data_IF_765856739322
#
_entry.id   IF_765856739322
#
_cell.length_a   1.000
_cell.length_b   1.000
_cell.length_c   1.000
_cell.angle_alpha   90.00
_cell.angle_beta   90.00
_cell.angle_gamma   90.00
#
_symmetry.space_group_name_H-M   'P 1'
#
loop_
_entity.id
_entity.type
_entity.pdbx_description
1 polymer ?
#
# COMPACT_ATOMS: atom_id res chain seq x y z
N UNK A 1 -4.80 -15.18 0.00
CA UNK A 1 -3.85 -14.18 0.13
C UNK A 1 -5.12 -12.78 0.02
N UNK A 2 -5.07 -12.33 1.01
CA UNK A 2 -6.78 -10.91 0.83
C UNK A 2 -5.43 -9.84 -0.37
N UNK A 3 -6.66 -9.16 -1.31
CA UNK A 3 -5.28 -8.28 -2.14
C UNK A 3 -4.88 -7.13 -1.14
N UNK A 4 -5.40 -6.61 0.03
CA UNK A 4 -4.62 -6.01 1.13
C UNK A 4 -3.08 -6.47 1.71
N UNK A 5 -3.32 -7.79 1.67
CA UNK A 5 -2.10 -8.39 2.63
C UNK A 5 -1.47 -8.93 1.53
N UNK A 6 -1.58 -8.96 -0.24
CA UNK A 6 -0.84 -9.13 -1.22
C UNK A 6 0.21 -7.58 -1.61
N UNK A 7 -1.05 -6.62 -1.51
CA UNK A 7 0.01 -5.35 -1.76
C UNK A 7 0.33 -4.97 -0.70
N UNK A 8 0.27 -5.09 0.50
CA UNK A 8 1.01 -5.18 2.07
C UNK A 8 2.48 -5.30 1.72
N UNK A 9 2.42 -7.01 1.48
CA UNK A 9 3.92 -7.74 1.29
C UNK A 9 4.39 -7.04 -0.03
N UNK A 10 3.92 -7.04 -0.97
CA UNK A 10 5.04 -6.05 -2.23
C UNK A 10 5.71 -4.63 -1.79
N UNK A 11 4.61 -4.07 -1.02
CA UNK A 11 4.62 -2.59 -1.31
C UNK A 11 5.86 -2.04 0.21
N UNK A 12 6.02 -3.79 1.12
CA UNK A 12 6.64 -3.60 2.23
C UNK A 12 8.05 -4.09 1.43
N UNK A 13 8.06 -4.96 0.99
CA UNK A 13 9.21 -5.47 0.03
C UNK A 13 10.22 -4.49 -0.93
N UNK A 14 9.52 -3.84 -1.90
CA UNK A 14 10.39 -2.67 -2.44
C UNK A 14 10.72 -1.69 -1.53
N UNK A 15 10.63 -1.47 -0.31
CA UNK A 15 11.12 -0.72 0.39
C UNK A 15 12.10 -1.43 1.54
N UNK A 16 12.20 -2.89 1.37
CA UNK A 16 13.49 -3.91 2.02
C UNK A 16 13.02 -3.52 3.63
N UNK A 17 11.58 -3.15 4.10
CA UNK A 17 11.22 -3.50 5.59
C UNK A 17 10.91 -4.95 5.54
N UNK A 18 11.79 -5.18 7.53
CA UNK A 18 10.78 -5.99 7.70
C UNK A 18 9.27 -6.33 8.11
N UNK A 19 8.65 -7.42 8.51
CA UNK A 19 7.23 -7.40 8.62
C UNK A 19 7.08 -6.66 10.13
N UNK A 20 8.33 -6.63 11.43
CA UNK A 20 8.34 -6.24 12.64
C UNK A 20 8.65 -4.39 12.14
N UNK A 21 9.34 -3.80 11.56
CA UNK A 21 10.03 -2.73 11.36
C UNK A 21 8.53 -1.99 10.86
N UNK A 22 7.59 -2.86 9.93
CA UNK A 22 6.64 -1.99 9.07
C UNK A 22 4.92 -1.51 10.59
N UNK A 23 5.07 -2.99 11.41
CA UNK A 23 4.74 -3.39 12.59
C UNK A 23 4.65 -1.55 13.39
N UNK A 24 5.87 -1.54 14.01
CA UNK A 24 6.33 -0.52 14.86
C UNK A 24 6.16 0.92 14.19
N UNK A 25 6.04 1.13 12.74
CA UNK A 25 6.27 2.28 12.51
C UNK A 25 4.40 2.63 12.07
N UNK A 26 4.04 1.70 12.07
CA UNK A 26 2.46 1.66 11.99
C UNK A 26 1.55 1.84 13.43
N UNK A 27 2.37 1.90 14.66
CA UNK A 27 1.98 2.12 15.73
C UNK A 27 1.56 0.66 16.56
N UNK A 28 1.60 -0.34 15.90
CA UNK A 28 1.45 -1.94 16.62
C UNK A 28 2.20 -1.82 17.51
N UNK A 29 1.49 -2.43 18.75
CA UNK A 29 2.49 -3.19 20.09
C UNK A 29 3.73 -3.55 19.67
N UNK A 30 5.20 -3.29 19.98
CA UNK A 30 5.79 -3.90 19.59
C UNK A 30 6.53 -5.53 19.91
N UNK A 31 6.05 -5.76 20.85
CA UNK A 31 5.64 -7.21 21.18
C UNK A 31 5.00 -7.96 20.29
N UNK A 32 4.03 -7.81 19.48
CA UNK A 32 2.92 -8.37 18.52
C UNK A 32 3.47 -7.97 16.99
N UNK A 33 3.87 -6.85 16.98
CA UNK A 33 4.12 -6.02 15.42
C UNK A 33 4.64 -6.92 13.98
N UNK A 34 5.31 -8.13 14.57
CA UNK A 34 5.79 -8.77 13.49
C UNK A 34 4.50 -9.76 13.21
N UNK A 35 4.17 -10.35 14.49
CA UNK A 35 3.02 -11.46 14.14
C UNK A 35 1.47 -10.97 13.62
N UNK A 36 1.30 -9.35 14.13
CA UNK A 36 -0.08 -8.64 13.23
C UNK A 36 -0.03 -8.76 11.94
N UNK A 37 1.69 -8.09 11.62
CA UNK A 37 1.79 -7.70 10.23
C UNK A 37 2.42 -8.94 9.23
N UNK A 38 2.12 -10.20 9.54
CA UNK A 38 2.29 -11.32 9.29
C UNK A 38 0.49 -11.70 8.69
N UNK A 39 -0.50 -11.92 9.51
CA UNK A 39 -1.85 -12.20 9.68
C UNK A 39 -2.37 -11.25 8.66
N UNK A 40 -1.70 -9.97 8.47
CA UNK A 40 -2.39 -9.53 7.60
C UNK A 40 -2.02 -9.92 6.25
N UNK A 41 -0.58 -10.02 6.14
CA UNK A 41 -0.55 -10.33 4.45
C UNK A 41 -0.29 -11.52 4.16
N UNK A 42 -1.10 -12.74 5.16
CA UNK A 42 -1.47 -13.92 4.73
C UNK A 42 -2.82 -14.11 4.68
N UNK A 43 -3.68 -12.68 5.14
CA UNK A 43 -5.10 -12.31 5.14
C UNK A 43 -6.09 -13.46 5.98
N UNK A 44 -5.11 -13.74 7.48
CA UNK A 44 -5.52 -14.45 8.04
C UNK A 44 -6.28 -13.11 9.17
N UNK A 45 -6.23 -11.73 8.84
CA UNK A 45 -7.07 -10.69 9.71
C UNK A 45 -7.04 -9.14 8.02
N UNK A 46 -8.00 -9.08 9.01
CA UNK A 46 -8.20 -8.01 7.62
C UNK A 46 -7.71 -6.16 8.49
N UNK A 47 -6.82 -5.65 8.23
CA UNK A 47 -6.64 -4.16 9.37
C UNK A 47 -8.11 -3.43 8.77
N UNK A 48 -8.46 -2.49 9.76
CA UNK A 48 -9.20 -1.51 10.48
C UNK A 48 -8.95 -0.47 9.11
N UNK A 49 -9.50 0.31 8.72
CA UNK A 49 -9.10 1.52 7.42
C UNK A 49 -8.25 2.29 8.44
N UNK A 50 -8.32 2.51 9.49
CA UNK A 50 -7.14 3.66 10.03
C UNK A 50 -5.90 2.98 10.23
N UNK A 51 -5.39 1.89 10.18
CA UNK A 51 -4.07 1.27 10.08
C UNK A 51 -4.11 0.88 8.56
N UNK A 52 -4.80 0.73 7.85
CA UNK A 52 -4.50 0.87 6.23
C UNK A 52 -3.59 2.05 5.47
N UNK A 53 -4.68 3.08 6.52
CA UNK A 53 -3.72 4.57 5.94
C UNK A 53 -2.38 4.64 6.60
N UNK A 54 -2.23 3.73 8.48
CA UNK A 54 -0.93 3.86 8.94
C UNK A 54 0.10 3.19 7.91
N UNK A 55 -0.30 2.15 7.55
CA UNK A 55 0.50 1.23 6.52
C UNK A 55 0.92 1.96 5.16
N UNK A 56 -0.37 2.99 4.77
CA UNK A 56 0.00 3.56 3.25
C UNK A 56 1.09 4.69 3.86
N UNK A 57 0.93 5.57 4.83
CA UNK A 57 2.16 6.66 5.18
C UNK A 57 3.42 5.99 5.52
N UNK A 58 3.59 4.79 5.95
CA UNK A 58 4.88 3.99 6.69
C UNK A 58 5.85 3.60 5.18
N UNK A 59 4.81 2.96 4.21
CA UNK A 59 5.35 2.87 2.79
C UNK A 59 5.13 3.25 1.83
N UNK A 60 4.72 4.69 1.90
CA UNK A 60 4.76 5.83 0.83
C UNK A 60 4.31 5.10 -0.52
N UNK A 61 2.47 4.87 -0.42
CA UNK A 61 1.66 4.22 -0.87
C UNK A 61 0.53 4.84 -0.79
N UNK A 62 -0.51 5.39 -2.00
CA UNK A 62 -1.68 5.83 -1.60
C UNK A 62 -2.56 4.15 -0.89
N UNK A 63 -3.03 4.78 -0.05
CA UNK A 63 -4.52 3.99 0.75
C UNK A 63 -5.18 3.11 -0.14
N UNK A 64 -5.41 3.56 -1.48
CA UNK A 64 -6.52 2.67 -2.61
C UNK A 64 -5.13 2.13 -2.65
N UNK A 65 -4.36 1.52 -3.03
CA UNK A 65 -2.75 0.69 -3.31
C UNK A 65 -3.38 -0.58 -2.67
N UNK A 66 -3.80 -0.78 -1.14
CA UNK A 66 -4.18 -1.86 -0.90
C UNK A 66 -5.59 -2.57 -1.74
N UNK A 67 -6.22 -1.81 -2.04
CA UNK A 67 -7.39 -2.44 -2.86
C UNK A 67 -7.52 -2.61 -4.45
N UNK A 68 -6.23 -2.51 -5.43
CA UNK A 68 -5.84 -2.38 -6.38
C UNK A 68 -5.52 -4.41 -6.94
N UNK A 69 -7.15 -4.99 -7.19
CA UNK A 69 -7.09 -6.07 -7.53
C UNK A 69 -6.16 -5.94 -8.83
N UNK A 70 -6.10 -5.42 -9.98
CA UNK A 70 -5.21 -5.56 -11.34
C UNK A 70 -4.02 -5.11 -10.88
N UNK A 71 -2.96 -5.39 -11.39
CA UNK A 71 -1.48 -5.18 -11.14
C UNK A 71 -1.05 -3.81 -12.10
N UNK A 72 -1.69 -3.71 -13.10
CA UNK A 72 -1.86 -1.75 -13.94
C UNK A 72 -2.14 -1.17 -13.09
N UNK A 73 -3.47 -1.36 -12.43
CA UNK A 73 -4.01 -0.43 -11.92
C UNK A 73 -3.48 0.14 -10.35
N UNK A 74 -2.35 -1.23 -9.82
CA UNK A 74 -1.44 -0.85 -8.76
C UNK A 74 -0.48 0.00 -8.95
N UNK A 75 0.56 -0.57 -10.47
CA UNK A 75 1.25 0.35 -10.57
C UNK A 75 1.31 2.10 -11.41
N UNK A 76 0.01 1.66 -11.83
CA UNK A 76 -1.32 3.55 -12.16
C UNK A 76 -0.83 4.23 -11.14
N UNK A 77 -1.64 3.22 -9.72
CA UNK A 77 -1.75 4.26 -8.51
C UNK A 77 -0.01 4.53 -7.56
N UNK A 78 0.97 3.78 -8.11
CA UNK A 78 1.96 3.96 -7.23
C UNK A 78 2.62 5.10 -8.05
N UNK A 79 2.41 5.27 -9.36
CA UNK A 79 3.14 5.79 -10.23
C UNK A 79 2.65 7.97 -10.45
N UNK A 80 1.02 7.54 -10.21
CA UNK A 80 0.39 8.41 -10.34
C UNK A 80 0.69 9.57 -8.72
N UNK A 81 0.59 8.39 -7.97
CA UNK A 81 1.05 8.95 -6.60
C UNK A 81 2.10 10.08 -6.17
N UNK A 82 3.65 9.85 -6.81
CA UNK A 82 5.03 10.15 -7.16
C UNK A 82 4.62 11.29 -7.65
N UNK A 83 3.45 11.75 -8.58
CA UNK A 83 3.41 12.73 -9.80
C UNK A 83 3.41 14.66 -8.72
N UNK A 84 4.04 15.16 -9.41
CA UNK A 84 3.04 16.60 -8.90
C UNK A 84 2.24 17.12 -9.74
N UNK A 85 1.60 18.08 -9.06
CA UNK A 85 0.24 18.04 -9.51
C UNK A 85 0.02 18.60 -11.12
N UNK A 86 1.08 19.44 -11.66
CA UNK A 86 1.00 19.07 -12.96
C UNK A 86 1.41 18.02 -13.88
N UNK A 87 1.98 17.19 -13.81
CA UNK A 87 2.00 16.03 -14.13
C UNK A 87 1.02 14.89 -13.95
N UNK A 88 0.07 15.12 -13.14
CA UNK A 88 -1.09 14.70 -12.89
C UNK A 88 -1.84 14.93 -13.57
N UNK A 89 -2.40 16.04 -13.99
CA UNK A 89 -3.32 16.73 -14.97
C UNK A 89 -2.88 15.68 -16.44
N UNK A 90 -1.49 16.00 -17.13
CA UNK A 90 -0.94 15.79 -18.35
C UNK A 90 -1.41 14.09 -18.10
N UNK A 91 -1.04 13.25 -17.15
CA UNK A 91 -1.29 11.89 -16.90
C UNK A 91 -2.88 11.63 -17.34
N UNK A 92 -4.00 12.36 -16.43
CA UNK A 92 -5.94 12.62 -16.64
C UNK A 92 -5.68 13.08 -18.03
N UNK A 93 -5.16 14.04 -18.44
CA UNK A 93 -5.39 13.97 -20.26
C UNK A 93 -5.24 13.18 -21.18
N UNK A 94 -4.34 12.85 -21.01
CA UNK A 94 -3.76 11.51 -22.01
C UNK A 94 -4.38 10.76 -21.45
N UNK A 95 -4.72 9.68 -20.36
CA UNK A 95 -5.60 8.99 -20.32
C UNK A 95 -7.13 8.84 -20.69
N UNK A 96 -7.40 10.25 -20.36
CA UNK A 96 -9.11 10.62 -21.18
C UNK A 96 -9.08 10.40 -22.89
N UNK A 97 -7.80 10.76 -23.12
CA UNK A 97 -7.99 11.04 -25.23
C UNK A 97 -7.78 9.29 -25.41
N UNK A 98 -7.49 8.40 -24.34
CA UNK A 98 -7.74 6.77 -25.06
C UNK A 98 -8.64 6.31 -24.89
N UNK A 99 -9.87 6.72 -24.35
CA UNK A 99 -11.65 6.12 -24.32
C UNK A 99 -12.14 7.28 -25.10
#
# INVERSE_FOLDING_TARGET
MSVIGRRLRQARERLGLSQEKVGQEAELDPGSARVRVNRYENGNRTPNPELVEAFAKVLKVPATYFYAKDDNEAELLLAFHRLSKPKKTKVIEFASSLG
#
